data_IF_109894171423
#
_entry.id   IF_109894171423
#
_cell.length_a   1.000
_cell.length_b   1.000
_cell.length_c   1.000
_cell.angle_alpha   90.00
_cell.angle_beta   90.00
_cell.angle_gamma   90.00
#
_symmetry.space_group_name_H-M   'P 1'
#
loop_
_entity.id
_entity.type
_entity.pdbx_description
1 polymer ?
#
# COMPACT_ATOMS: atom_id res chain seq x y z
N UNK A 1 -8.85 15.97 -20.57
CA UNK A 1 -10.41 15.19 -20.60
C UNK A 1 -10.25 14.18 -19.56
N UNK A 2 -10.49 14.38 -17.95
CA UNK A 2 -11.13 13.87 -17.44
C UNK A 2 -12.40 12.62 -17.72
N UNK A 3 -12.18 11.22 -18.09
CA UNK A 3 -12.99 9.91 -18.17
C UNK A 3 -14.45 10.15 -17.41
N UNK A 4 -13.78 10.61 -16.20
CA UNK A 4 -14.95 9.96 -14.72
C UNK A 4 -15.20 11.42 -14.24
N UNK A 5 -16.42 11.19 -13.48
CA UNK A 5 -16.60 12.78 -12.63
C UNK A 5 -16.65 12.23 -11.53
N UNK A 6 -16.14 12.79 -10.20
CA UNK A 6 -16.49 12.82 -8.95
C UNK A 6 -17.41 11.65 -8.33
N UNK A 7 -18.52 12.21 -9.03
CA UNK A 7 -19.33 11.28 -8.59
C UNK A 7 -19.77 9.58 -8.88
N UNK A 8 -18.39 9.57 -10.12
CA UNK A 8 -18.72 7.59 -10.52
C UNK A 8 -17.81 6.83 -9.68
N UNK A 9 -17.02 7.63 -8.53
CA UNK A 9 -16.13 6.60 -7.59
C UNK A 9 -16.83 7.00 -6.11
N UNK A 10 -17.90 7.34 -6.05
CA UNK A 10 -18.52 7.49 -4.88
C UNK A 10 -19.07 5.95 -4.69
N UNK A 11 -19.39 5.39 -3.14
CA UNK A 11 -19.67 4.19 -3.14
C UNK A 11 -21.45 4.66 -3.00
N UNK A 12 -22.37 3.28 -3.32
CA UNK A 12 -23.36 3.39 -3.54
C UNK A 12 -24.71 4.02 -1.99
N UNK A 13 -23.80 4.26 -1.29
CA UNK A 13 -24.13 5.44 -0.08
C UNK A 13 -23.41 7.12 -0.56
N UNK A 14 -23.41 7.17 -1.24
CA UNK A 14 -22.62 8.54 -1.46
C UNK A 14 -21.02 8.93 -1.13
N UNK A 15 -20.32 7.73 -0.50
CA UNK A 15 -19.07 7.57 0.37
C UNK A 15 -17.62 7.83 -0.85
N UNK A 16 -16.82 9.07 -0.56
CA UNK A 16 -15.55 8.99 -0.52
C UNK A 16 -14.28 7.32 -0.27
N UNK A 17 -14.51 6.17 -0.81
CA UNK A 17 -13.46 5.07 -0.85
C UNK A 17 -12.39 5.24 -0.90
N UNK A 18 -11.59 6.61 -1.07
CA UNK A 18 -10.33 6.66 -1.27
C UNK A 18 -9.65 6.97 0.30
N UNK A 19 -8.32 6.62 0.59
CA UNK A 19 -7.79 7.39 1.66
C UNK A 19 -7.77 8.61 1.41
N UNK A 20 -8.34 8.73 3.02
CA UNK A 20 -8.24 10.59 2.76
C UNK A 20 -7.08 10.87 2.75
N UNK A 21 -6.65 12.20 2.41
CA UNK A 21 -5.72 13.08 2.32
C UNK A 21 -5.11 13.00 3.48
N UNK A 22 -5.56 13.51 4.69
CA UNK A 22 -5.23 14.13 5.96
C UNK A 22 -4.44 12.51 6.85
N UNK A 23 -5.33 11.36 5.96
CA UNK A 23 -4.50 9.99 6.26
C UNK A 23 -3.36 9.78 5.84
N UNK A 24 -3.00 9.88 4.49
CA UNK A 24 -2.06 9.66 3.92
C UNK A 24 -1.03 10.87 4.77
N UNK A 25 -0.89 11.98 4.27
CA UNK A 25 0.24 13.13 5.17
C UNK A 25 0.63 12.54 6.76
N UNK A 26 -0.30 12.05 7.81
CA UNK A 26 -0.26 11.48 8.98
C UNK A 26 0.80 10.45 8.63
N UNK A 27 0.31 9.85 8.04
CA UNK A 27 1.35 8.23 7.57
C UNK A 27 2.78 8.60 6.83
N UNK A 28 2.56 9.92 6.43
CA UNK A 28 3.71 10.24 5.62
C UNK A 28 4.81 11.18 6.87
N UNK A 29 4.62 11.43 7.45
CA UNK A 29 4.74 12.37 8.68
C UNK A 29 5.97 11.44 9.68
N UNK A 30 4.61 10.65 9.85
CA UNK A 30 5.34 9.17 11.19
C UNK A 30 5.97 8.39 10.68
N UNK A 31 6.41 8.40 8.95
CA UNK A 31 7.53 7.65 8.13
C UNK A 31 8.35 8.24 8.37
N UNK A 32 8.09 9.92 8.20
CA UNK A 32 9.38 10.84 7.96
C UNK A 32 10.34 10.98 9.35
N UNK A 33 9.56 11.00 9.86
CA UNK A 33 9.61 11.21 11.77
C UNK A 33 10.65 10.15 11.98
N UNK A 34 10.35 8.42 11.91
CA UNK A 34 10.68 7.15 12.02
C UNK A 34 12.07 6.56 11.64
N UNK A 35 12.16 7.47 10.50
CA UNK A 35 12.96 7.52 9.44
C UNK A 35 14.34 8.52 10.44
N UNK A 36 14.26 9.24 10.57
CA UNK A 36 14.60 10.10 11.41
C UNK A 36 15.58 9.87 12.39
N UNK A 37 14.36 8.80 13.38
CA UNK A 37 14.64 8.29 14.96
C UNK A 37 15.70 7.18 14.83
N UNK A 38 15.77 6.14 13.70
CA UNK A 38 16.55 5.15 13.40
C UNK A 38 17.70 5.92 12.37
N UNK A 39 18.24 7.06 12.50
CA UNK A 39 19.71 7.07 11.39
C UNK A 39 19.48 7.04 9.59
N UNK A 40 17.91 6.60 8.94
CA UNK A 40 17.76 6.09 8.02
C UNK A 40 17.84 7.75 7.02
N UNK A 41 18.48 7.37 5.98
CA UNK A 41 18.32 9.45 5.29
C UNK A 41 17.39 9.46 4.14
N UNK A 42 16.20 8.38 4.12
CA UNK A 42 15.17 8.17 3.43
C UNK A 42 14.64 6.71 2.87
N UNK A 43 13.59 6.24 2.46
CA UNK A 43 13.75 5.07 2.33
C UNK A 43 12.82 4.89 1.11
N UNK A 44 12.67 4.11 -0.19
CA UNK A 44 12.44 4.29 -1.33
C UNK A 44 11.22 3.20 -1.06
N UNK A 45 9.74 3.04 -1.05
CA UNK A 45 8.70 1.98 -0.65
C UNK A 45 8.64 1.71 -2.39
N UNK A 46 8.10 0.30 -2.15
CA UNK A 46 7.71 -0.40 -3.30
C UNK A 46 6.51 -1.61 -2.96
N UNK A 47 6.95 -2.23 -2.21
CA UNK A 47 6.17 -3.04 -1.97
C UNK A 47 4.48 -2.70 -2.37
N UNK A 48 3.49 -3.65 -3.09
CA UNK A 48 2.21 -3.15 -2.87
C UNK A 48 1.36 -2.53 -2.06
N UNK A 49 1.83 -2.93 -0.96
CA UNK A 49 0.62 -3.15 -0.13
C UNK A 49 1.15 -2.13 1.02
N UNK A 50 2.24 -1.59 1.01
CA UNK A 50 2.86 -0.11 1.57
C UNK A 50 2.66 1.12 0.73
N UNK A 51 2.81 0.79 -0.53
CA UNK A 51 2.30 1.70 -1.65
C UNK A 51 0.91 1.95 -1.29
N UNK A 52 -0.11 1.05 -1.04
CA UNK A 52 -1.51 1.70 -0.69
C UNK A 52 -1.25 2.09 0.12
N UNK A 53 -0.91 1.88 1.48
CA UNK A 53 -0.90 2.41 2.72
C UNK A 53 -0.47 3.76 2.86
N UNK A 54 1.09 4.45 1.75
CA UNK A 54 1.41 5.58 1.91
C UNK A 54 0.93 6.08 1.08
N UNK A 55 0.59 5.56 -0.11
CA UNK A 55 0.53 6.24 -1.54
C UNK A 55 -1.19 6.63 -1.90
N UNK A 56 -2.45 6.19 -0.67
CA UNK A 56 -3.69 5.97 -1.17
C UNK A 56 -3.93 4.59 -2.41
N UNK A 57 -2.78 4.49 -3.27
CA UNK A 57 -2.75 3.85 -4.53
C UNK A 57 -2.10 2.07 -4.83
N UNK A 58 -2.58 1.53 -5.31
CA UNK A 58 -1.30 0.11 -6.03
C UNK A 58 -0.97 0.38 -7.41
N UNK A 59 -0.65 1.26 -7.60
CA UNK A 59 -0.25 1.85 -9.23
C UNK A 59 1.18 1.41 -9.14
N UNK A 60 1.91 0.74 -10.35
CA UNK A 60 3.04 0.12 -10.53
C UNK A 60 4.20 1.69 -10.43
N UNK A 61 4.23 1.81 -9.40
CA UNK A 61 5.03 3.06 -8.65
C UNK A 61 6.16 2.70 -7.58
N UNK A 62 7.31 3.93 -7.63
CA UNK A 62 7.57 4.03 -6.04
C UNK A 62 7.84 5.21 -5.27
N UNK A 63 7.31 4.80 -4.24
CA UNK A 63 7.35 5.92 -3.26
C UNK A 63 8.61 7.04 -2.61
N UNK A 64 9.23 7.38 -2.98
CA UNK A 64 10.16 7.71 -2.15
C UNK A 64 9.70 8.95 -0.99
N UNK A 65 9.84 8.66 0.13
CA UNK A 65 10.05 9.54 1.55
C UNK A 65 11.30 10.38 1.71
N UNK A 66 11.56 11.16 2.44
CA UNK A 66 13.16 11.62 2.87
C UNK A 66 12.80 11.47 4.57
N UNK A 67 13.54 11.25 5.45
CA UNK A 67 13.39 11.06 6.40
C UNK A 67 13.38 13.06 6.98
N UNK A 68 12.81 13.21 8.18
CA UNK A 68 12.89 14.62 8.82
C UNK A 68 14.03 15.19 9.04
N UNK A 69 14.43 16.17 9.21
CA UNK A 69 15.65 17.14 8.77
C UNK A 69 16.62 16.59 7.78
N UNK A 70 16.21 16.01 6.72
CA UNK A 70 17.20 16.23 5.75
C UNK A 70 17.30 16.66 4.67
N UNK A 71 18.46 17.14 4.11
CA UNK A 71 18.50 17.85 2.70
C UNK A 71 17.09 17.70 1.84
N UNK A 72 16.31 16.54 1.75
CA UNK A 72 15.28 16.27 0.60
C UNK A 72 14.53 16.68 1.06
N UNK A 73 14.17 16.68 2.69
CA UNK A 73 13.07 17.03 3.36
C UNK A 73 12.54 18.67 2.98
N UNK A 74 11.06 18.91 2.72
CA UNK A 74 10.51 20.20 2.83
C UNK A 74 10.72 21.24 3.24
N UNK A 75 11.43 20.59 4.53
CA UNK A 75 11.82 21.57 5.97
C UNK A 75 13.25 22.35 5.70
N UNK A 76 13.86 22.08 5.27
CA UNK A 76 15.59 21.84 4.88
C UNK A 76 15.36 22.32 3.15
N UNK A 77 14.34 22.56 2.69
CA UNK A 77 14.45 23.22 0.96
C UNK A 77 14.52 22.25 0.32
N UNK A 78 14.25 20.78 0.38
CA UNK A 78 14.09 20.03 -0.30
C UNK A 78 12.67 19.87 -0.96
N UNK A 79 12.54 19.04 -1.68
CA UNK A 79 11.36 18.85 -2.84
C UNK A 79 10.31 17.72 -1.70
N UNK A 80 10.92 17.42 -0.90
CA UNK A 80 9.94 16.39 0.23
C UNK A 80 9.45 14.99 -0.56
N UNK A 81 8.62 14.37 -0.57
CA UNK A 81 8.13 13.03 -0.70
C UNK A 81 7.81 12.71 -2.14
N UNK A 82 7.82 12.13 -2.90
CA UNK A 82 7.66 12.12 -4.52
C UNK A 82 7.12 10.48 -4.97
N UNK A 83 5.99 10.27 -5.14
CA UNK A 83 5.11 9.37 -5.90
C UNK A 83 5.83 9.09 -7.49
N UNK A 84 6.70 8.21 -7.62
CA UNK A 84 7.32 8.08 -9.39
C UNK A 84 6.41 7.03 -9.62
N UNK A 85 5.74 7.12 -10.99
CA UNK A 85 4.43 6.19 -11.15
C UNK A 85 4.97 5.82 -12.86
N UNK A 86 5.27 4.32 -12.69
CA UNK A 86 5.62 4.18 -14.13
C UNK A 86 4.09 3.80 -15.43
N UNK A 87 2.72 3.71 -14.94
CA UNK A 87 1.35 3.76 -15.87
C UNK A 87 0.03 4.19 -14.89
N UNK A 88 -0.50 5.34 -15.92
CA UNK A 88 -1.64 5.68 -15.05
C UNK A 88 -1.47 6.59 -13.82
N UNK A 89 -0.77 7.76 -14.59
CA UNK A 89 -0.65 9.08 -13.64
C UNK A 89 -1.75 9.42 -13.01
N UNK A 90 -2.98 9.84 -14.02
CA UNK A 90 -3.87 10.15 -13.42
C UNK A 90 -4.61 9.43 -12.44
N UNK A 91 -4.71 8.14 -13.03
CA UNK A 91 -5.18 7.25 -11.57
C UNK A 91 -5.12 7.33 -10.45
N UNK A 92 -3.26 7.16 -10.48
CA UNK A 92 -2.60 7.62 -8.95
C UNK A 92 -2.50 9.33 -8.63
N UNK A 93 -2.48 10.48 -9.44
CA UNK A 93 -3.32 11.20 -8.95
C UNK A 93 -4.24 11.36 -8.08
N UNK A 94 -5.43 11.12 -8.78
CA UNK A 94 -7.21 10.89 -8.78
C UNK A 94 -7.00 10.10 -7.20
N UNK A 95 -6.03 8.98 -6.91
CA UNK A 95 -6.68 7.94 -5.74
C UNK A 95 -5.60 8.94 -4.51
N UNK A 96 -4.40 9.59 -4.70
CA UNK A 96 -3.74 10.35 -3.66
C UNK A 96 -4.57 11.41 -3.76
N UNK A 97 -5.28 12.25 -3.97
CA UNK A 97 -6.29 13.48 -3.25
C UNK A 97 -5.65 14.37 -4.21
N UNK A 98 -5.64 14.47 -5.58
CA UNK A 98 -4.88 14.97 -6.66
C UNK A 98 -3.92 15.86 -6.25
N UNK A 99 -4.41 17.76 -6.43
CA UNK A 99 -3.94 18.73 -5.93
C UNK A 99 -3.66 18.74 -4.70
N UNK A 100 -4.36 18.07 -4.01
CA UNK A 100 -3.88 18.04 -2.46
C UNK A 100 -3.67 16.58 -1.88
N UNK A 101 -2.90 15.97 -3.16
CA UNK A 101 -1.60 15.30 -2.58
C UNK A 101 -0.71 15.47 -1.79
N UNK A 102 0.01 14.86 -0.65
CA UNK A 102 1.12 15.12 0.12
C UNK A 102 2.48 14.78 -0.52
N UNK A 103 2.62 14.40 -1.51
CA UNK A 103 3.61 14.00 -2.14
C UNK A 103 3.33 14.55 -3.56
N UNK A 104 4.33 14.97 -4.03
CA UNK A 104 4.84 15.06 -6.08
C UNK A 104 4.52 13.99 -6.35
N UNK A 105 3.82 13.31 -7.67
CA UNK A 105 3.73 12.56 -8.62
C UNK A 105 4.19 13.18 -9.97
N UNK A 106 4.79 12.05 -10.40
CA UNK A 106 5.56 12.35 -11.53
C UNK A 106 5.64 10.65 -12.09
N UNK A 107 6.08 10.96 -13.39
CA UNK A 107 6.34 10.05 -14.62
C UNK A 107 7.64 9.27 -13.54
N UNK A 108 7.50 7.88 -13.51
CA UNK A 108 8.80 6.92 -13.33
C UNK A 108 10.23 7.45 -13.89
N UNK A 109 11.35 8.02 -13.69
CA UNK A 109 12.39 8.73 -14.38
C UNK A 109 12.89 7.62 -15.10
N UNK A 110 13.80 7.48 -16.09
CA UNK A 110 14.39 6.34 -16.74
C UNK A 110 15.73 5.54 -16.08
N UNK A 111 15.53 4.76 -15.53
CA UNK A 111 16.64 3.43 -14.19
C UNK A 111 17.92 4.27 -13.93
N UNK A 112 18.66 4.59 -15.27
CA UNK A 112 19.62 5.38 -15.48
C UNK A 112 20.17 6.81 -15.05
N UNK A 113 18.71 7.75 -14.98
CA UNK A 113 18.91 8.64 -14.44
C UNK A 113 18.51 8.89 -13.01
N UNK A 114 17.52 7.79 -12.46
CA UNK A 114 16.97 7.68 -11.40
C UNK A 114 18.36 8.31 -9.84
N UNK A 115 19.35 8.09 -10.44
CA UNK A 115 20.52 8.92 -9.43
C UNK A 115 20.55 10.20 -9.09
N UNK A 116 20.36 10.60 -10.50
CA UNK A 116 20.49 12.50 -10.61
C UNK A 116 19.03 12.93 -10.58
N UNK A 117 17.77 11.87 -10.41
CA UNK A 117 16.61 12.64 -10.49
C UNK A 117 16.59 12.37 -8.74
N UNK A 118 16.83 12.05 -8.24
CA UNK A 118 17.33 11.85 -6.50
C UNK A 118 17.80 13.02 -6.26
N UNK A 119 18.88 13.05 -6.61
CA UNK A 119 20.05 14.28 -6.28
C UNK A 119 19.34 15.38 -6.58
N UNK A 120 18.82 16.14 -7.55
CA UNK A 120 17.90 17.17 -7.86
C UNK A 120 16.70 17.32 -6.85
N UNK A 121 16.56 16.24 -5.74
CA UNK A 121 15.77 16.43 -4.87
C UNK A 121 16.29 16.63 -3.26
N UNK A 122 17.42 17.04 -3.40
CA UNK A 122 18.50 16.67 -2.44
C UNK A 122 18.74 15.38 -1.44
N UNK A 123 18.63 14.40 -2.54
CA UNK A 123 19.23 12.91 -1.69
C UNK A 123 20.59 12.79 -1.79
N UNK A 124 21.62 12.81 -0.88
CA UNK A 124 22.77 12.89 -1.01
C UNK A 124 23.25 11.34 -0.19
N UNK A 125 22.00 10.13 -0.01
CA UNK A 125 22.55 9.13 0.81
C UNK A 125 21.90 7.83 -0.05
N UNK A 126 21.85 7.15 -0.10
CA UNK A 126 21.46 6.12 -0.92
C UNK A 126 19.95 6.04 0.57
N UNK A 127 18.97 5.83 -0.08
CA UNK A 127 17.50 5.11 0.36
C UNK A 127 17.27 3.90 0.97
N UNK A 128 17.37 3.44 1.89
CA UNK A 128 16.68 2.35 2.33
C UNK A 128 15.30 1.68 1.03
N UNK A 129 15.80 0.37 1.48
CA UNK A 129 14.35 -0.31 0.75
C UNK A 129 13.75 -1.38 1.64
N UNK A 130 12.94 -1.99 1.33
CA UNK A 130 11.98 -2.91 1.92
C UNK A 130 12.47 -4.33 1.67
N UNK A 131 13.83 -5.14 2.21
CA UNK A 131 14.61 -5.83 1.88
C UNK A 131 13.53 -7.16 2.24
N UNK A 132 13.09 -7.21 3.39
CA UNK A 132 11.76 -8.51 4.05
C UNK A 132 10.65 -8.35 2.98
N UNK A 133 10.22 -7.11 2.12
CA UNK A 133 9.30 -7.76 1.40
C UNK A 133 9.26 -7.42 0.01
N UNK A 134 10.49 -7.14 -0.78
CA UNK A 134 10.54 -7.16 -2.31
C UNK A 134 11.44 -8.14 -2.57
N UNK A 135 11.21 -9.16 -3.67
CA UNK A 135 11.69 -10.11 -4.36
C UNK A 135 13.46 -9.72 -4.51
N UNK A 136 14.21 -10.50 -4.25
CA UNK A 136 15.49 -10.51 -4.13
C UNK A 136 16.20 -9.60 -4.90
N UNK A 137 16.04 -10.39 -6.48
CA UNK A 137 15.83 -9.86 -7.50
C UNK A 137 15.95 -8.06 -8.26
N UNK A 138 14.66 -8.21 -7.55
CA UNK A 138 14.50 -6.46 -7.69
C UNK A 138 14.79 -5.68 -6.47
N UNK A 139 15.49 -5.75 -5.12
CA UNK A 139 16.01 -5.28 -4.16
C UNK A 139 17.87 -5.52 -5.04
N UNK A 140 18.27 -6.54 -5.26
CA UNK A 140 19.63 -6.41 -6.16
C UNK A 140 19.92 -5.12 -7.13
N UNK A 141 18.27 -5.33 -7.86
CA UNK A 141 18.82 -4.18 -8.98
C UNK A 141 18.39 -2.98 -8.31
N UNK A 142 17.76 -2.50 -7.71
CA UNK A 142 17.59 -0.88 -7.32
C UNK A 142 18.69 -1.06 -6.09
N UNK A 143 19.77 -1.91 -5.46
CA UNK A 143 21.11 -1.76 -4.65
C UNK A 143 21.95 -0.98 -5.78
N UNK A 144 22.34 -1.59 -7.12
CA UNK A 144 22.93 -1.49 -7.71
C UNK A 144 22.95 -0.48 -8.51
N UNK A 145 21.82 0.05 -8.75
CA UNK A 145 21.53 1.50 -9.47
C UNK A 145 21.58 2.30 -7.82
N UNK A 146 21.53 2.56 -6.94
CA UNK A 146 21.70 3.63 -6.08
C UNK A 146 22.99 3.36 -5.61
N UNK A 147 24.13 2.28 -5.65
CA UNK A 147 24.72 2.24 -5.48
C UNK A 147 26.43 3.15 -5.57
N UNK A 148 25.98 4.80 -6.21
CA UNK A 148 26.86 5.72 -6.53
C UNK A 148 26.01 6.85 -5.31
N UNK A 149 25.13 6.68 -4.28
CA UNK A 149 24.59 7.11 -3.03
C UNK A 149 24.77 6.85 -1.79
N UNK A 150 25.68 5.77 -2.19
CA UNK A 150 26.06 4.43 -0.74
C UNK A 150 25.37 2.91 -0.96
N UNK A 151 25.31 2.59 0.63
CA UNK A 151 24.78 1.35 0.93
C UNK A 151 23.35 1.46 1.00
N UNK A 152 22.40 0.96 0.77
CA UNK A 152 20.91 0.68 1.24
C UNK A 152 20.77 0.26 2.16
N UNK A 153 19.82 0.75 3.20
CA UNK A 153 19.78 0.62 4.27
C UNK A 153 18.10 -0.36 4.17
N UNK A 154 17.60 -1.03 5.37
CA UNK A 154 16.64 -1.41 5.25
C UNK A 154 15.58 -1.00 6.14
N UNK A 155 14.52 -0.94 5.97
CA UNK A 155 13.47 0.09 6.10
C UNK A 155 12.60 -0.86 6.81
N UNK A 156 12.22 -2.24 6.38
CA UNK A 156 10.87 -3.28 6.58
C UNK A 156 10.47 -3.17 7.95
N UNK A 157 11.01 -3.20 9.05
CA UNK A 157 10.93 -3.31 10.37
C UNK A 157 10.12 -2.38 10.92
N UNK A 158 10.62 -0.56 10.10
CA UNK A 158 10.13 0.57 10.76
C UNK A 158 8.78 0.63 10.03
N UNK A 159 8.49 0.38 8.84
CA UNK A 159 7.54 0.49 8.09
C UNK A 159 6.09 -1.01 8.60
N UNK A 160 6.65 -1.95 9.33
CA UNK A 160 6.07 -2.58 10.20
C UNK A 160 5.75 -2.13 11.33
N UNK A 161 6.37 -1.12 11.71
CA UNK A 161 5.86 -0.87 13.34
C UNK A 161 4.92 0.54 13.10
N UNK A 162 5.19 1.46 11.96
CA UNK A 162 4.04 2.25 11.67
C UNK A 162 2.80 1.63 11.26
N UNK A 163 2.77 0.76 10.83
CA UNK A 163 1.49 0.34 10.81
C UNK A 163 0.84 -0.84 11.63
N UNK A 164 1.70 -1.09 12.87
CA UNK A 164 1.36 -1.77 13.94
C UNK A 164 -0.15 -1.19 14.52
N UNK A 165 0.35 0.33 15.19
CA UNK A 165 -0.83 0.67 15.67
C UNK A 165 -1.40 1.43 14.45
N UNK A 166 -2.99 1.12 14.36
CA UNK A 166 -4.12 1.73 13.53
C UNK A 166 -4.68 2.68 14.11
N UNK A 167 -5.23 3.90 12.70
CA UNK A 167 -5.47 4.58 13.22
C UNK A 167 -7.05 4.96 13.12
N UNK A 168 -7.66 5.55 13.61
CA UNK A 168 -8.85 5.71 13.76
C UNK A 168 -10.05 5.27 12.26
N UNK A 169 -9.27 5.84 11.15
CA UNK A 169 -9.87 5.51 10.13
C UNK A 169 -9.83 4.70 9.84
N UNK A 170 -8.45 3.41 9.91
CA UNK A 170 -7.75 2.63 9.90
C UNK A 170 -9.02 1.54 10.70
N UNK A 171 -9.20 1.83 11.91
CA UNK A 171 -10.42 1.23 13.11
C UNK A 171 -11.48 0.99 12.89
N UNK A 172 -11.64 1.83 11.54
CA UNK A 172 -13.19 2.33 11.26
C UNK A 172 -13.56 1.32 9.70
N UNK A 173 -12.40 1.50 8.99
CA UNK A 173 -12.25 0.40 8.08
C UNK A 173 -12.75 -1.03 8.78
N UNK A 174 -11.41 -1.70 9.57
CA UNK A 174 -11.54 -3.02 9.89
C UNK A 174 -13.03 -3.06 10.91
N UNK A 175 -14.34 -2.76 11.55
CA UNK A 175 -15.26 -2.57 11.71
C UNK A 175 -16.08 -3.17 10.74
N UNK A 176 -15.99 -2.25 9.60
CA UNK A 176 -16.82 -2.47 8.58
C UNK A 176 -16.45 -3.81 8.00
N UNK A 177 -15.26 -4.15 7.80
CA UNK A 177 -15.06 -5.54 7.46
C UNK A 177 -15.25 -6.69 8.05
N UNK A 178 -15.33 -6.18 9.52
CA UNK A 178 -16.25 -6.99 10.68
C UNK A 178 -17.35 -7.19 10.49
N UNK A 179 -18.23 -6.49 10.06
CA UNK A 179 -19.50 -6.38 9.71
C UNK A 179 -19.94 -7.42 8.66
N UNK A 180 -19.29 -7.39 7.14
CA UNK A 180 -19.15 -8.25 6.17
C UNK A 180 -18.73 -9.70 6.65
N UNK A 181 -17.59 -9.89 7.51
CA UNK A 181 -17.57 -11.53 8.23
C UNK A 181 -18.62 -11.72 9.06
N UNK A 182 -19.24 -11.04 9.96
CA UNK A 182 -20.75 -11.74 10.29
C UNK A 182 -21.49 -11.88 9.46
N UNK A 183 -21.96 -11.53 8.70
CA UNK A 183 -22.81 -11.99 7.36
C UNK A 183 -22.55 -13.28 6.83
N UNK A 184 -21.00 -12.77 6.53
CA UNK A 184 -21.01 -14.44 6.00
C UNK A 184 -20.76 -15.28 6.97
N UNK A 185 -21.06 -15.28 7.97
CA UNK A 185 -21.19 -16.69 9.00
C UNK A 185 -22.38 -16.75 9.32
N UNK A 186 -23.40 -15.71 9.18
CA UNK A 186 -24.87 -16.44 9.16
C UNK A 186 -24.95 -17.32 7.79
N UNK A 187 -24.93 -16.96 6.91
CA UNK A 187 -25.22 -17.29 5.86
C UNK A 187 -24.05 -18.99 5.56
N UNK A 188 -23.11 -18.87 6.56
CA UNK A 188 -22.67 -20.36 6.33
C UNK A 188 -23.73 -21.53 7.66
N UNK A 189 -24.08 -20.78 8.43
CA UNK A 189 -25.02 -21.12 9.56
C UNK A 189 -26.30 -21.62 8.83
N UNK A 190 -26.53 -20.73 8.07
CA UNK A 190 -28.16 -21.22 7.50
C UNK A 190 -27.89 -21.68 6.28
N UNK A 191 -26.89 -22.42 5.87
CA UNK A 191 -26.58 -23.61 5.15
C UNK A 191 -26.03 -25.04 5.39
N UNK A 192 -25.61 -24.96 7.09
CA UNK A 192 -25.14 -26.12 7.94
C UNK A 192 -26.37 -26.86 8.05
N UNK A 193 -26.14 -28.40 7.60
CA UNK A 193 -26.98 -29.41 7.59
C UNK A 193 -26.29 -30.48 7.06
N UNK A 194 -26.68 -31.62 7.57
CA UNK A 194 -26.23 -33.10 7.93
C UNK A 194 -26.09 -33.29 5.69
N UNK A 195 -25.24 -33.61 5.64
CA UNK A 195 -24.99 -33.73 4.28
C UNK A 195 -24.46 -32.43 2.98
N UNK A 196 -23.94 -31.44 3.88
CA UNK A 196 -23.60 -30.59 3.51
C UNK A 196 -22.09 -30.71 2.95
N UNK A 197 -21.13 -29.87 1.81
CA UNK A 197 -20.23 -30.01 1.55
C UNK A 197 -19.70 -29.10 2.36
N UNK A 198 -18.07 -29.16 2.81
CA UNK A 198 -17.11 -27.66 3.20
C UNK A 198 -17.19 -26.74 1.92
N UNK A 199 -16.95 -27.39 0.76
CA UNK A 199 -17.38 -26.06 -0.47
C UNK A 199 -18.81 -25.28 -0.68
N UNK A 200 -19.66 -25.95 -0.50
CA UNK A 200 -20.84 -25.19 -0.22
C UNK A 200 -21.02 -24.38 0.60
N UNK A 201 -20.12 -24.40 1.94
CA UNK A 201 -20.19 -23.70 2.88
C UNK A 201 -19.25 -22.45 2.46
N UNK A 202 -18.27 -22.87 1.90
CA UNK A 202 -17.32 -21.67 1.37
C UNK A 202 -17.93 -20.77 0.24
N UNK A 203 -18.55 -21.41 -0.73
CA UNK A 203 -19.73 -20.45 -1.64
C UNK A 203 -20.50 -19.90 -0.93
N UNK A 204 -21.56 -20.12 0.13
CA UNK A 204 -22.61 -19.45 0.84
C UNK A 204 -21.41 -18.23 1.43
N UNK A 205 -20.61 -18.41 2.01
CA UNK A 205 -19.52 -17.15 2.33
C UNK A 205 -19.16 -16.43 1.69
N UNK A 206 -18.69 -16.85 -0.06
CA UNK A 206 -18.03 -15.99 -0.99
C UNK A 206 -19.16 -15.22 -2.01
N UNK A 207 -20.78 -15.79 -1.90
CA UNK A 207 -21.46 -15.07 -2.39
C UNK A 207 -21.70 -13.75 -1.62
N UNK A 208 -21.99 -14.16 -0.24
CA UNK A 208 -22.41 -13.07 0.66
C UNK A 208 -20.95 -11.85 0.50
N UNK A 209 -19.44 -12.03 0.50
CA UNK A 209 -18.75 -11.10 0.63
C UNK A 209 -18.63 -10.54 -0.91
N UNK A 210 -18.96 -11.08 -1.55
CA UNK A 210 -18.99 -10.48 -3.26
C UNK A 210 -20.21 -9.47 -3.45
N UNK A 211 -21.46 -9.80 -2.80
CA UNK A 211 -22.81 -8.88 -2.35
C UNK A 211 -22.23 -7.47 -1.90
N UNK A 212 -21.31 -7.63 -1.17
CA UNK A 212 -21.03 -6.70 0.03
C UNK A 212 -19.85 -5.59 -0.25
N UNK A 213 -19.70 -5.84 -1.29
CA UNK A 213 -18.38 -5.28 -2.46
C UNK A 213 -16.84 -5.88 -2.29
N UNK A 214 -16.84 -6.64 -1.93
CA UNK A 214 -15.32 -7.70 -2.15
C UNK A 214 -14.96 -7.70 -3.35
N UNK A 215 -14.52 -7.34 -4.54
CA UNK A 215 -13.74 -7.53 -5.40
C UNK A 215 -12.82 -8.75 -5.80
N UNK A 216 -12.59 -9.71 -4.87
CA UNK A 216 -11.56 -10.55 -5.13
C UNK A 216 -10.10 -10.31 -4.90
N UNK A 217 -9.18 -11.85 -4.66
CA UNK A 217 -7.90 -11.25 -4.65
C UNK A 217 -7.27 -10.68 -5.78
N UNK A 218 -6.43 -9.52 -5.87
CA UNK A 218 -5.89 -9.31 -6.80
C UNK A 218 -4.43 -9.86 -6.94
N UNK A 219 -4.39 -10.68 -7.81
CA UNK A 219 -3.10 -10.76 -8.31
C UNK A 219 -2.35 -9.62 -8.95
N UNK A 220 -0.64 -9.33 -7.99
CA UNK A 220 0.05 -8.28 -9.00
C UNK A 220 0.64 -9.09 -9.49
N UNK A 221 1.16 -8.43 -10.96
CA UNK A 221 1.99 -9.01 -11.40
C UNK A 221 3.50 -9.15 -11.56
N UNK A 222 4.10 -8.14 -10.56
CA UNK A 222 5.23 -7.85 -10.26
C UNK A 222 5.49 -8.09 -8.79
N UNK A 223 4.96 -8.98 -8.08
CA UNK A 223 5.02 -8.87 -6.79
C UNK A 223 3.99 -10.02 -6.32
N UNK A 224 4.00 -11.37 -6.70
CA UNK A 224 2.71 -12.00 -6.83
C UNK A 224 2.88 -12.80 -5.02
N UNK A 225 1.90 -11.79 -4.14
CA UNK A 225 1.16 -11.68 -3.20
C UNK A 225 0.02 -12.82 -3.42
N UNK A 226 0.19 -14.07 -2.85
CA UNK A 226 -0.67 -15.28 -2.61
C UNK A 226 -1.54 -15.14 -1.55
N UNK A 227 -2.42 -14.15 -1.85
CA UNK A 227 -3.69 -13.86 -0.58
C UNK A 227 -4.55 -15.29 -0.74
N UNK A 228 -3.96 -15.90 0.22
CA UNK A 228 -4.53 -17.58 0.66
C UNK A 228 -6.58 -17.17 0.76
N UNK A 229 -7.29 -17.53 0.41
CA UNK A 229 -8.38 -17.11 0.91
C UNK A 229 -9.51 -17.71 2.24
N UNK A 230 -8.10 -18.72 2.41
CA UNK A 230 -8.53 -19.57 3.79
C UNK A 230 -8.98 -20.45 3.73
N UNK A 231 -8.98 -21.40 4.18
CA UNK A 231 -9.80 -22.82 3.72
C UNK A 231 -11.11 -22.97 5.24
N UNK A 232 -12.19 -23.60 4.90
CA UNK A 232 -13.02 -24.12 5.55
C UNK A 232 -12.88 -25.71 5.41
N UNK A 233 -12.39 -26.75 6.51
CA UNK A 233 -12.41 -27.65 6.87
C UNK A 233 -12.52 -28.09 8.19
N UNK A 234 -13.09 -29.61 7.92
CA UNK A 234 -13.33 -30.32 8.87
C UNK A 234 -12.94 -31.20 9.42
N UNK A 235 -13.28 -32.27 10.51
CA UNK A 235 -12.43 -33.06 11.19
C UNK A 235 -11.14 -33.17 11.41
N UNK A 236 -10.81 -34.60 10.59
CA UNK A 236 -9.23 -34.50 10.42
C UNK A 236 -8.70 -33.74 9.64
N UNK A 237 -8.81 -33.29 8.54
CA UNK A 237 -8.58 -32.04 7.86
C UNK A 237 -8.47 -30.95 8.60
N UNK A 238 -8.92 -30.53 9.26
CA UNK A 238 -8.65 -29.29 10.25
C UNK A 238 -8.06 -29.45 11.71
N UNK A 239 -7.49 -30.54 11.45
CA UNK A 239 -6.28 -31.07 12.49
C UNK A 239 -4.90 -31.05 12.32
N UNK A 240 -4.27 -30.56 10.95
CA UNK A 240 -3.40 -30.82 10.31
C UNK A 240 -2.58 -29.38 10.15
#
# INVERSE_FOLDING_TARGET
>A
MGLWTESEFLGPDGQDWRVPVSELERRIEHLSRALQEQNIPGVLVQHPVDLYYFAGGRQNASLFVPASGSKASKENGGKGPVLMVRRSISRAKFEAGEENSPFEIVAFPRMKTLVEFLQQRGVEQAPALQYGEIPSNFASRFTSILAPLGICGDATSVIHQIREIKSQWEIQQMKASAQVQAKMFEAVESKLKLGVSELELVAAAEEVSRREGFGGNIQMRRFPLQCDRGVIVSGRAGGI
#
